data_IF_039547300655
#
_entry.id   IF_039547300655
#
_cell.length_a   1.000
_cell.length_b   1.000
_cell.length_c   1.000
_cell.angle_alpha   90.00
_cell.angle_beta   90.00
_cell.angle_gamma   90.00
#
_symmetry.space_group_name_H-M   'P 1'
#
loop_
_entity.id
_entity.type
_entity.pdbx_description
1 polymer ?
#
# COMPACT_ATOMS: atom_id res chain seq x y z
N UNK A 1 0.36 1.38 20.78
CA UNK A 1 1.34 1.93 19.91
C UNK A 1 1.37 1.08 19.01
N UNK A 2 2.24 -0.23 19.74
CA UNK A 2 2.68 -0.89 18.92
C UNK A 2 1.99 -1.39 17.84
N UNK A 3 1.22 -2.31 18.54
CA UNK A 3 0.04 -2.81 17.46
C UNK A 3 -0.57 -2.32 16.87
N UNK A 4 -1.25 -0.72 16.77
CA UNK A 4 -1.45 -0.05 16.08
C UNK A 4 0.05 0.08 14.46
N UNK A 5 0.80 -0.09 14.86
CA UNK A 5 1.12 0.49 13.83
C UNK A 5 1.89 -0.89 12.65
N UNK A 6 1.28 -2.20 13.41
CA UNK A 6 1.77 -3.28 12.73
C UNK A 6 0.72 -3.73 11.76
N UNK A 7 -0.78 -3.16 12.14
CA UNK A 7 -2.04 -2.71 11.51
C UNK A 7 -1.73 -2.24 10.28
N UNK A 8 -0.44 -0.79 10.15
CA UNK A 8 -0.50 -0.16 8.89
C UNK A 8 0.64 -0.79 7.62
N UNK A 9 1.15 -1.98 8.58
CA UNK A 9 1.73 -2.92 8.27
C UNK A 9 1.67 -3.83 7.34
N UNK A 10 0.28 -3.89 7.36
CA UNK A 10 -0.27 -5.59 6.90
C UNK A 10 -0.04 -6.21 5.84
N UNK A 11 1.05 -6.80 5.52
CA UNK A 11 1.63 -7.81 4.56
C UNK A 11 0.48 -7.99 4.10
N UNK A 12 -0.17 -9.06 4.52
CA UNK A 12 -1.10 -9.68 3.89
C UNK A 12 -2.58 -8.89 2.88
N UNK A 13 -2.70 -8.08 3.19
CA UNK A 13 -3.31 -7.02 2.60
C UNK A 13 -2.47 -6.24 1.29
N UNK A 14 -1.62 -5.81 1.69
CA UNK A 14 -0.22 -5.74 0.81
C UNK A 14 0.01 -6.78 -0.24
N UNK A 15 0.15 -8.09 -0.22
CA UNK A 15 -0.09 -9.28 -0.99
C UNK A 15 -1.34 -9.55 -1.62
N UNK A 16 -2.28 -9.26 -0.98
CA UNK A 16 -3.81 -8.97 -1.75
C UNK A 16 -3.79 -7.98 -2.43
N UNK A 17 -3.26 -6.79 -2.54
CA UNK A 17 -3.98 -5.59 -2.77
C UNK A 17 -2.55 -6.00 -4.47
N UNK A 18 -1.62 -6.64 -3.97
CA UNK A 18 -0.27 -6.84 -5.66
C UNK A 18 -0.85 -7.50 -6.48
N UNK A 19 -1.55 -8.60 -5.89
CA UNK A 19 -2.30 -9.64 -6.73
C UNK A 19 -3.65 -9.24 -7.59
N UNK A 20 -4.50 -8.41 -7.04
CA UNK A 20 -5.57 -7.43 -7.47
C UNK A 20 -5.13 -6.66 -8.24
N UNK A 21 -4.00 -5.99 -8.70
CA UNK A 21 -3.04 -5.04 -9.30
C UNK A 21 -2.95 -5.93 -10.42
N UNK A 22 -2.00 -6.78 -10.24
CA UNK A 22 -1.40 -7.73 -11.70
C UNK A 22 -2.68 -8.40 -12.88
N UNK A 23 -4.60 -8.48 -11.43
CA UNK A 23 -5.74 -9.27 -12.67
C UNK A 23 -6.17 -7.71 -13.29
N UNK A 24 -5.78 -6.51 -12.70
CA UNK A 24 -6.12 -5.55 -13.36
C UNK A 24 -5.78 -5.14 -14.41
N UNK A 25 -3.96 -5.34 -14.56
CA UNK A 25 -3.29 -4.73 -15.38
C UNK A 25 -3.32 -5.86 -16.63
N UNK A 26 -3.83 -6.90 -16.20
CA UNK A 26 -3.84 -8.31 -17.17
C UNK A 26 -5.47 -8.28 -18.33
N UNK A 27 -6.23 -7.55 -17.31
CA UNK A 27 -7.69 -7.38 -17.42
C UNK A 27 -7.73 -5.80 -18.61
N UNK A 28 -6.83 -4.80 -18.39
CA UNK A 28 -6.92 -3.78 -19.24
C UNK A 28 -5.51 -4.03 -20.23
N UNK A 29 -5.11 -5.00 -20.20
CA UNK A 29 -4.12 -5.60 -21.63
C UNK A 29 -2.27 -4.30 -21.08
N UNK A 30 -2.03 -3.68 -20.33
CA UNK A 30 -1.40 -3.20 -19.30
C UNK A 30 0.41 -3.88 -19.08
N UNK A 31 0.18 -5.57 -18.67
CA UNK A 31 0.73 -6.13 -18.16
C UNK A 31 1.51 -6.44 -19.15
N UNK A 32 1.75 -6.48 -20.14
CA UNK A 32 2.68 -6.10 -21.21
C UNK A 32 3.50 -5.12 -21.36
N UNK A 33 2.67 -4.52 -21.43
CA UNK A 33 4.08 -3.18 -21.04
C UNK A 33 5.16 -3.55 -20.37
N UNK A 34 6.45 -3.24 -20.62
CA UNK A 34 7.61 -3.69 -19.71
C UNK A 34 7.56 -2.60 -18.53
N UNK A 35 7.10 -1.72 -19.15
CA UNK A 35 7.64 -0.36 -18.05
C UNK A 35 6.37 -0.76 -16.94
N UNK A 36 5.14 -0.86 -17.59
CA UNK A 36 4.03 -1.30 -16.25
C UNK A 36 4.88 -2.54 -15.36
N UNK A 37 5.19 -3.67 -16.11
CA UNK A 37 6.04 -4.47 -15.35
C UNK A 37 6.83 -4.36 -14.35
N UNK A 38 7.88 -3.64 -15.09
CA UNK A 38 8.57 -2.93 -13.65
C UNK A 38 8.74 -2.10 -12.82
N UNK A 39 7.47 -1.24 -12.79
CA UNK A 39 7.13 -0.61 -11.66
C UNK A 39 5.99 -1.92 -10.98
N UNK A 40 5.03 -2.68 -11.58
CA UNK A 40 4.73 -4.06 -10.57
C UNK A 40 5.82 -4.72 -9.80
N UNK A 41 7.13 -5.05 -10.51
CA UNK A 41 8.08 -5.38 -9.67
C UNK A 41 9.00 -4.96 -9.05
N UNK A 42 9.19 -3.80 -9.18
CA UNK A 42 9.41 -2.75 -7.71
C UNK A 42 8.43 -3.02 -6.83
N UNK A 43 6.87 -2.65 -6.41
CA UNK A 43 6.30 -2.77 -5.62
C UNK A 43 6.43 -4.15 -5.14
N UNK A 44 6.60 -5.28 -5.87
CA UNK A 44 6.68 -6.70 -5.18
C UNK A 44 8.04 -6.87 -4.15
N UNK A 45 8.93 -6.22 -4.52
CA UNK A 45 10.45 -6.23 -4.14
C UNK A 45 9.93 -5.33 -2.74
N UNK A 46 8.82 -4.15 -2.68
CA UNK A 46 8.86 -3.62 -1.90
C UNK A 46 7.81 -4.30 -0.36
N UNK A 47 6.97 -5.20 -1.44
CA UNK A 47 6.21 -5.73 -0.18
C UNK A 47 7.15 -6.81 0.46
N UNK A 48 7.60 -7.85 -0.36
CA UNK A 48 8.79 -8.55 0.57
C UNK A 48 9.83 -7.79 1.18
N UNK A 49 10.54 -7.02 0.86
CA UNK A 49 10.76 -6.28 1.88
C UNK A 49 10.30 -6.09 3.64
N UNK A 50 8.98 -5.43 3.02
CA UNK A 50 8.13 -5.14 4.14
C UNK A 50 8.08 -6.69 5.02
N UNK A 51 7.72 -7.72 4.62
CA UNK A 51 7.70 -8.73 5.25
C UNK A 51 8.92 -8.89 6.11
N UNK A 52 9.99 -9.22 5.28
CA UNK A 52 10.99 -9.11 6.34
C UNK A 52 11.29 -8.31 7.31
N UNK A 53 10.75 -6.99 6.96
CA UNK A 53 10.92 -6.29 8.20
C UNK A 53 9.75 -6.27 9.37
N UNK A 54 8.82 -6.92 9.09
CA UNK A 54 7.81 -7.42 10.13
C UNK A 54 8.03 -8.81 10.83
N UNK A 55 8.92 -9.55 10.14
CA UNK A 55 9.79 -10.70 10.82
C UNK A 55 10.86 -10.46 11.97
N UNK A 56 11.87 -9.52 11.25
CA UNK A 56 12.63 -9.28 12.60
C UNK A 56 11.82 -8.23 13.21
N UNK A 57 11.23 -7.57 13.39
CA UNK A 57 10.51 -6.97 14.58
C UNK A 57 9.52 -7.98 15.61
N UNK A 58 9.13 -8.68 15.07
CA UNK A 58 8.54 -10.25 15.70
C UNK A 58 9.46 -10.94 16.29
N UNK A 59 10.62 -11.34 16.02
CA UNK A 59 11.51 -12.07 16.47
C UNK A 59 12.74 -11.04 17.26
N UNK A 60 12.43 -9.90 17.11
CA UNK A 60 12.86 -8.76 18.28
C UNK A 60 12.23 -8.77 19.61
N UNK A 61 11.13 -8.97 19.28
CA UNK A 61 10.06 -9.03 20.44
C UNK A 61 10.35 -10.30 21.24
N UNK A 62 9.89 -11.20 20.30
CA UNK A 62 10.28 -12.74 21.30
C UNK A 62 11.60 -12.89 22.09
N UNK A 63 12.11 -11.74 21.84
CA UNK A 63 14.25 -11.83 21.99
C UNK A 63 13.86 -10.91 23.46
N UNK A 64 13.02 -10.18 23.87
CA UNK A 64 13.00 -9.08 24.75
C UNK A 64 13.40 -7.92 24.33
N UNK A 65 14.05 -7.31 22.99
CA UNK A 65 14.42 -6.51 22.60
C UNK A 65 12.97 -5.53 21.91
N UNK A 66 13.26 -4.21 22.59
CA UNK A 66 12.68 -3.00 21.77
C UNK A 66 13.26 -2.67 20.64
N UNK A 67 11.97 -2.43 19.75
CA UNK A 67 12.29 -2.30 18.44
C UNK A 67 11.91 -1.25 17.95
N UNK A 68 11.70 -0.06 18.88
CA UNK A 68 11.20 1.07 18.43
C UNK A 68 11.74 2.08 17.15
N UNK A 69 12.40 1.73 16.64
CA UNK A 69 13.25 1.90 15.32
C UNK A 69 12.62 1.47 14.62
N UNK A 70 12.66 0.28 14.41
CA UNK A 70 11.95 -0.39 13.34
C UNK A 70 10.73 -0.56 13.05
N UNK A 71 9.74 0.07 14.14
CA UNK A 71 8.32 0.30 14.07
C UNK A 71 7.78 1.46 13.06
N UNK A 72 8.84 2.87 13.32
CA UNK A 72 8.63 3.41 12.64
C UNK A 72 8.79 3.30 10.76
N UNK A 73 9.87 2.24 10.68
CA UNK A 73 10.05 1.90 9.43
C UNK A 73 9.01 1.55 8.74
N UNK A 74 8.19 0.60 9.38
CA UNK A 74 6.82 -0.40 9.19
C UNK A 74 6.07 0.62 8.60
N UNK A 75 6.21 1.40 9.56
CA UNK A 75 4.68 2.60 9.21
C UNK A 75 4.96 3.42 7.71
N UNK A 76 6.18 3.82 7.46
CA UNK A 76 6.57 4.40 6.72
C UNK A 76 6.48 4.03 5.16
N UNK A 77 7.08 2.41 5.02
CA UNK A 77 7.43 1.61 4.27
C UNK A 77 5.53 0.94 3.58
N UNK A 78 5.06 0.89 4.79
CA UNK A 78 3.56 0.03 4.32
C UNK A 78 2.68 1.40 4.19
N UNK A 79 2.70 2.56 4.99
CA UNK A 79 1.70 3.67 4.03
C UNK A 79 2.96 3.94 2.57
N UNK A 80 4.10 4.13 2.36
CA UNK A 80 4.49 4.39 0.80
C UNK A 80 3.62 3.17 -0.24
N UNK A 81 4.31 1.86 -0.15
CA UNK A 81 3.23 0.68 -0.51
C UNK A 81 1.69 0.66 -1.37
N UNK A 82 0.84 0.97 0.46
CA UNK A 82 -0.49 1.47 0.01
C UNK A 82 -1.01 2.60 -1.29
N UNK A 83 -0.16 3.87 -1.26
CA UNK A 83 -0.07 4.92 -2.10
C UNK A 83 0.27 4.25 -3.12
N UNK A 84 1.40 3.71 -3.38
CA UNK A 84 1.87 3.31 -4.80
C UNK A 84 0.74 1.97 -5.55
N UNK A 85 0.59 0.82 -4.76
CA UNK A 85 -0.54 0.11 -5.62
C UNK A 85 -1.79 0.26 -6.20
N UNK A 86 -2.45 1.55 -5.16
CA UNK A 86 -3.63 2.67 -5.53
C UNK A 86 -3.62 3.15 -6.51
N UNK A 87 -2.33 4.31 -6.70
CA UNK A 87 -2.13 4.42 -8.08
C UNK A 87 -1.57 3.96 -9.37
N UNK A 88 -0.85 2.58 -9.20
CA UNK A 88 -0.34 1.76 -10.05
C UNK A 88 -2.09 1.11 -11.12
N UNK A 89 -2.98 0.74 -9.94
CA UNK A 89 -4.54 0.42 -10.26
C UNK A 89 -5.10 1.65 -11.08
N UNK A 90 -5.22 2.88 -10.74
CA UNK A 90 -5.04 3.86 -11.68
C UNK A 90 -4.65 3.66 -12.59
N UNK A 91 -3.48 4.26 -12.70
CA UNK A 91 -2.64 3.95 -14.00
C UNK A 91 -3.05 2.65 -15.03
N UNK A 92 -2.94 1.56 -14.43
CA UNK A 92 -3.81 0.43 -15.49
C UNK A 92 -5.17 0.46 -15.85
N UNK A 93 -6.32 1.31 -15.16
CA UNK A 93 -7.04 1.16 -15.52
C UNK A 93 -7.52 2.56 -16.57
N UNK A 94 -6.62 3.57 -16.76
CA UNK A 94 -6.49 4.59 -17.60
C UNK A 94 -7.39 5.60 -17.12
N UNK A 95 -8.42 5.86 -18.35
CA UNK A 95 -9.67 7.06 -18.14
C UNK A 95 -10.68 6.41 -17.45
N UNK A 96 -10.80 4.91 -17.18
CA UNK A 96 -11.79 4.76 -16.88
C UNK A 96 -11.89 4.53 -14.74
N UNK A 97 -10.57 4.69 -14.72
CA UNK A 97 -10.16 4.87 -13.00
C UNK A 97 -10.70 6.53 -12.79
N UNK A 98 -10.90 7.40 -13.41
CA UNK A 98 -10.70 8.92 -13.47
C UNK A 98 -12.31 9.35 -12.88
N UNK A 99 -13.41 8.88 -12.95
CA UNK A 99 -14.85 9.01 -12.31
C UNK A 99 -14.94 8.54 -10.79
N UNK A 100 -15.17 9.60 -9.79
CA UNK A 100 -15.02 9.80 -8.49
C UNK A 100 -16.36 8.95 -8.04
N UNK A 101 -16.47 7.73 -7.93
CA UNK A 101 -17.90 7.24 -7.91
C UNK A 101 -17.35 6.73 -6.20
N UNK A 102 -18.10 7.57 -4.82
CA UNK A 102 -17.73 7.20 -3.92
C UNK A 102 -18.81 6.25 -2.99
N UNK A 103 -19.47 5.80 -3.66
CA UNK A 103 -20.76 4.46 -3.45
C UNK A 103 -19.86 3.49 -3.81
N UNK A 104 -19.09 3.33 -4.64
CA UNK A 104 -18.40 2.31 -5.03
C UNK A 104 -17.40 1.85 -4.42
N UNK A 105 -17.29 1.77 -3.38
CA UNK A 105 -16.43 1.71 -1.63
C UNK A 105 -17.38 0.82 -0.98
N UNK A 106 -18.62 0.83 -0.97
CA UNK A 106 -19.55 0.27 0.25
C UNK A 106 -19.98 -1.31 -0.14
N UNK A 107 -19.65 -2.11 0.63
CA UNK A 107 -20.28 -3.48 0.71
C UNK A 107 -21.40 -3.90 -0.65
N UNK A 108 -21.07 -4.31 -1.70
CA UNK A 108 -22.41 -4.80 -2.43
C UNK A 108 -23.18 -3.84 -3.15
N UNK A 109 -22.20 -2.57 -3.18
CA UNK A 109 -22.67 -1.35 -4.48
C UNK A 109 -22.89 -2.15 -6.18
N UNK A 110 -24.08 -1.94 -6.48
CA UNK A 110 -24.45 -2.76 -7.49
C UNK A 110 -24.62 -1.04 -9.09
N UNK A 111 -24.50 0.23 -9.06
CA UNK A 111 -24.51 1.18 -9.78
C UNK A 111 -23.71 0.62 -11.05
N UNK A 112 -23.71 1.43 -11.90
CA UNK A 112 -23.03 1.32 -13.35
C UNK A 112 -21.40 2.03 -12.73
N UNK A 113 -20.73 1.08 -13.59
CA UNK A 113 -19.26 1.67 -13.26
C UNK A 113 -18.90 2.63 -15.04
N UNK A 114 -17.98 3.34 -15.38
CA UNK A 114 -17.29 3.40 -16.36
C UNK A 114 -16.15 2.50 -16.55
N UNK A 115 -16.05 1.72 -17.90
CA UNK A 115 -15.83 1.27 -18.13
C UNK A 115 -15.75 -0.68 -17.20
N UNK A 116 -14.69 -1.44 -16.81
CA UNK A 116 -15.10 -2.59 -16.32
C UNK A 116 -15.31 -2.45 -14.92
N UNK A 117 -16.23 -3.02 -14.49
CA UNK A 117 -16.06 -2.99 -12.94
C UNK A 117 -15.46 -2.98 -11.75
N UNK A 118 -14.26 -3.40 -11.87
CA UNK A 118 -13.18 -2.99 -11.14
C UNK A 118 -13.02 -1.46 -11.39
N UNK A 119 -13.24 -0.83 -12.07
CA UNK A 119 -12.97 0.77 -12.45
C UNK A 119 -13.38 1.53 -11.52
N UNK A 120 -15.00 1.01 -10.61
CA UNK A 120 -15.51 2.12 -10.49
C UNK A 120 -14.92 2.67 -9.40
N UNK A 121 -14.27 1.66 -8.26
CA UNK A 121 -13.93 2.15 -6.80
C UNK A 121 -12.43 2.76 -6.67
N UNK A 122 -11.64 2.65 -8.01
CA UNK A 122 -10.16 3.29 -8.46
C UNK A 122 -9.78 4.39 -7.35
N UNK A 123 -10.52 5.66 -8.19
CA UNK A 123 -10.44 6.87 -7.85
C UNK A 123 -10.73 6.85 -6.29
N UNK A 124 -11.87 6.43 -5.72
CA UNK A 124 -11.86 6.91 -4.07
C UNK A 124 -11.16 5.99 -3.60
N UNK A 125 -10.34 4.82 -3.81
CA UNK A 125 -9.58 4.01 -3.37
C UNK A 125 -7.90 4.97 -3.25
N UNK A 126 -7.61 5.69 -4.28
CA UNK A 126 -6.58 6.41 -4.71
C UNK A 126 -6.76 7.75 -3.75
N UNK A 127 -7.68 8.51 -3.31
CA UNK A 127 -7.74 9.93 -2.87
C UNK A 127 -7.65 9.23 -1.32
N UNK A 128 -8.54 8.11 -0.78
CA UNK A 128 -8.26 7.78 0.27
C UNK A 128 -7.23 7.27 0.93
N UNK A 129 -6.22 7.14 0.22
CA UNK A 129 -4.96 6.36 0.79
C UNK A 129 -3.83 7.40 0.52
N UNK A 130 -4.15 8.73 0.19
CA UNK A 130 -3.56 9.68 0.72
C UNK A 130 -2.99 10.11 1.86
N UNK A 131 -4.01 10.20 2.83
CA UNK A 131 -3.76 10.24 4.13
C UNK A 131 -2.87 9.22 4.85
N UNK A 132 -2.63 7.94 4.29
CA UNK A 132 -1.63 6.87 5.00
C UNK A 132 -0.63 7.41 5.68
N UNK A 133 -0.26 8.72 4.59
CA UNK A 133 1.34 9.10 5.66
C UNK A 133 1.30 9.65 6.32
N UNK A 134 -0.06 10.41 6.81
CA UNK A 134 -0.50 11.17 7.74
C UNK A 134 -0.80 11.01 9.01
N UNK A 135 -1.87 10.25 8.89
CA UNK A 135 -2.04 9.50 10.24
C UNK A 135 -1.19 8.18 11.03
N UNK A 136 -1.28 8.56 12.40
CA UNK A 136 -0.51 7.58 12.89
C UNK A 136 0.74 8.07 13.23
N UNK A 137 0.99 9.34 12.77
CA UNK A 137 2.69 10.07 12.92
C UNK A 137 2.88 9.89 11.73
N UNK A 138 3.05 11.10 10.93
CA UNK A 138 2.94 11.64 9.55
C UNK A 138 4.43 10.80 9.33
N UNK A 139 4.68 10.58 7.95
CA UNK A 139 6.28 10.05 8.17
C UNK A 139 7.13 10.75 8.23
N UNK A 140 7.25 12.26 8.04
CA UNK A 140 8.22 12.95 8.11
C UNK A 140 8.67 12.74 9.54
N UNK A 141 7.71 12.87 10.57
CA UNK A 141 7.86 12.70 11.82
C UNK A 141 8.75 11.31 12.48
N UNK A 142 8.12 9.99 11.63
CA UNK A 142 8.31 8.64 11.87
C UNK A 142 10.41 8.71 11.38
N UNK A 143 10.28 9.39 10.04
CA UNK A 143 11.83 9.77 9.75
C UNK A 143 12.36 10.30 10.67
N UNK A 144 11.99 11.22 11.51
CA UNK A 144 13.05 12.01 12.48
C UNK A 144 13.14 10.96 13.56
N UNK A 145 12.16 9.98 14.30
CA UNK A 145 12.40 9.37 15.13
C UNK A 145 13.27 8.06 14.89
N UNK A 146 13.10 7.53 13.67
CA UNK A 146 14.20 6.61 13.20
C UNK A 146 15.53 7.18 12.93
N UNK A 147 16.21 8.56 12.78
CA UNK A 147 17.46 9.17 12.60
C UNK A 147 17.65 9.40 13.94
N UNK A 148 16.62 9.93 15.03
CA UNK A 148 17.35 10.07 16.36
C UNK A 148 17.82 8.97 17.18
N UNK A 149 17.20 7.40 16.84
CA UNK A 149 17.65 6.14 17.36
C UNK A 149 18.74 5.62 16.69
N UNK A 150 18.85 5.81 15.32
CA UNK A 150 19.85 5.01 14.25
C UNK A 150 21.41 6.09 14.31
N UNK A 151 20.97 7.16 14.24
CA UNK A 151 22.34 8.41 14.28
C UNK A 151 22.77 8.85 15.38
N UNK A 152 21.95 8.74 16.55
CA UNK A 152 22.16 9.43 17.92
C UNK A 152 21.77 10.93 17.62
#
# INVERSE_FOLDING_TARGET
>A
MAHERTNIADVNRAKRELERLKRIAKAEGVFDDVRFRDEIAKLEVDVIALEMLVLRVLAAEKSGKQSLDIAGLLKIRGSEIQQRYSELMMLAAGPFSLPLIREAMEAGWQGDSVGQAHCAPLASSYFNMRKTTIYGGSNEVQRNIVSQFVLG
#
